data_IF_224956338469
#
_entry.id   IF_224956338469
#
_cell.length_a   1.000
_cell.length_b   1.000
_cell.length_c   1.000
_cell.angle_alpha   90.00
_cell.angle_beta   90.00
_cell.angle_gamma   90.00
#
_symmetry.space_group_name_H-M   'P 1'
#
loop_
_entity.id
_entity.type
_entity.pdbx_description
1 polymer ?
#
# COMPACT_ATOMS: atom_id res chain seq x y z
N UNK A 1 -53.50 34.59 -49.73
CA UNK A 1 -54.01 32.87 -49.41
C UNK A 1 -52.26 32.31 -49.42
N UNK A 2 -52.44 31.86 -47.93
CA UNK A 2 -50.94 31.16 -47.54
C UNK A 2 -51.56 29.73 -48.10
N UNK A 3 -50.32 29.69 -49.10
CA UNK A 3 -50.61 28.16 -50.07
C UNK A 3 -50.10 26.74 -48.72
N UNK A 4 -50.92 26.11 -48.32
CA UNK A 4 -51.01 25.10 -47.64
C UNK A 4 -50.00 24.08 -47.54
N UNK A 5 -48.85 24.15 -47.78
CA UNK A 5 -47.54 23.28 -48.23
C UNK A 5 -47.86 22.14 -47.28
N UNK A 6 -48.62 20.90 -48.28
CA UNK A 6 -48.80 19.68 -47.61
C UNK A 6 -47.07 19.25 -47.15
N UNK A 7 -46.86 18.94 -45.88
CA UNK A 7 -45.84 18.84 -44.70
C UNK A 7 -45.49 16.81 -45.65
N UNK A 8 -44.23 16.96 -46.42
CA UNK A 8 -44.19 15.52 -47.08
C UNK A 8 -43.09 15.03 -45.87
N UNK A 9 -44.27 14.03 -45.25
CA UNK A 9 -44.40 12.56 -44.09
C UNK A 9 -42.42 12.07 -44.56
N UNK A 10 -42.76 11.37 -45.41
CA UNK A 10 -41.66 10.61 -45.63
C UNK A 10 -40.15 11.32 -45.55
N UNK A 11 -39.97 12.43 -46.20
CA UNK A 11 -39.11 13.41 -45.87
C UNK A 11 -38.96 13.70 -44.75
N UNK A 12 -39.85 13.98 -43.55
CA UNK A 12 -40.00 14.24 -42.21
C UNK A 12 -39.41 12.84 -41.36
N UNK A 13 -39.85 12.07 -41.34
CA UNK A 13 -39.26 10.45 -41.06
C UNK A 13 -37.92 10.35 -41.17
N UNK A 14 -37.47 10.43 -42.46
CA UNK A 14 -36.02 10.37 -42.69
C UNK A 14 -35.56 11.16 -41.87
N UNK A 15 -35.61 12.41 -42.05
CA UNK A 15 -34.80 13.75 -41.50
C UNK A 15 -34.33 12.79 -39.84
N UNK A 16 -35.88 12.75 -39.28
CA UNK A 16 -36.01 12.99 -37.94
C UNK A 16 -35.17 11.43 -37.68
N UNK A 17 -35.25 10.55 -38.18
CA UNK A 17 -33.93 8.95 -38.32
C UNK A 17 -32.95 9.77 -38.21
N UNK A 18 -32.75 10.19 -39.12
CA UNK A 18 -31.03 10.70 -39.76
C UNK A 18 -30.67 11.07 -38.50
N UNK A 19 -31.19 12.60 -38.16
CA UNK A 19 -30.45 13.11 -36.72
C UNK A 19 -31.02 12.45 -35.89
N UNK A 20 -31.55 11.52 -35.06
CA UNK A 20 -31.44 10.83 -34.18
C UNK A 20 -30.53 9.69 -34.05
N UNK A 21 -29.99 8.98 -35.39
CA UNK A 21 -29.41 8.38 -35.56
C UNK A 21 -27.36 8.73 -35.63
N UNK A 22 -27.31 9.81 -36.24
CA UNK A 22 -26.07 10.89 -35.90
C UNK A 22 -26.06 11.12 -34.33
N UNK A 23 -26.97 11.86 -34.01
CA UNK A 23 -27.17 12.02 -32.47
C UNK A 23 -26.85 11.10 -31.90
N UNK A 24 -27.52 9.69 -31.60
CA UNK A 24 -26.71 8.52 -31.00
C UNK A 24 -25.25 8.64 -30.98
N UNK A 25 -24.76 8.59 -32.54
CA UNK A 25 -23.07 7.89 -32.64
C UNK A 25 -22.61 9.02 -31.71
N UNK A 26 -22.79 10.77 -31.88
CA UNK A 26 -22.12 11.67 -31.43
C UNK A 26 -22.16 11.65 -29.89
N UNK A 27 -23.49 11.39 -29.57
CA UNK A 27 -23.63 10.92 -27.93
C UNK A 27 -22.75 9.51 -27.21
N UNK A 28 -22.85 8.39 -28.03
CA UNK A 28 -21.46 7.52 -27.65
C UNK A 28 -20.38 8.23 -28.02
N UNK A 29 -19.79 8.62 -29.40
CA UNK A 29 -18.41 9.01 -28.93
C UNK A 29 -17.91 9.69 -28.49
N UNK A 30 -18.78 10.86 -27.90
CA UNK A 30 -18.48 11.67 -26.82
C UNK A 30 -18.46 11.10 -25.06
N UNK A 31 -19.71 9.93 -25.29
CA UNK A 31 -19.78 9.56 -23.64
C UNK A 31 -18.45 8.61 -23.50
N UNK A 32 -17.82 7.60 -24.70
CA UNK A 32 -16.83 7.19 -24.44
C UNK A 32 -15.02 7.25 -23.88
N UNK A 33 -14.93 8.83 -24.25
CA UNK A 33 -13.34 8.37 -23.01
C UNK A 33 -13.92 9.04 -21.75
N UNK A 34 -14.74 9.71 -21.35
CA UNK A 34 -15.53 9.76 -20.09
C UNK A 34 -15.48 8.27 -19.59
N UNK A 35 -16.60 7.36 -20.01
CA UNK A 35 -16.39 5.98 -19.48
C UNK A 35 -15.10 5.02 -19.52
N UNK A 36 -14.14 5.77 -20.33
CA UNK A 36 -12.82 4.87 -20.66
C UNK A 36 -12.07 5.68 -19.35
N UNK A 37 -12.73 6.64 -18.94
CA UNK A 37 -11.66 7.11 -17.67
C UNK A 37 -11.85 6.27 -16.13
N UNK A 38 -13.19 5.91 -16.13
CA UNK A 38 -13.11 5.24 -15.19
C UNK A 38 -12.42 3.83 -15.07
N UNK A 39 -12.14 3.07 -15.87
CA UNK A 39 -10.76 2.24 -15.76
C UNK A 39 -9.49 2.80 -15.42
N UNK A 40 -8.68 1.94 -14.61
CA UNK A 40 -7.19 1.99 -14.41
C UNK A 40 -6.16 1.79 -15.43
N UNK A 41 -5.37 2.72 -15.85
CA UNK A 41 -4.73 2.95 -16.77
C UNK A 41 -3.44 2.25 -16.71
N UNK A 42 -3.23 1.86 -18.07
CA UNK A 42 -1.92 1.13 -18.01
C UNK A 42 -0.86 0.75 -16.57
N UNK A 43 -0.42 2.71 -16.44
CA UNK A 43 0.40 2.84 -15.19
C UNK A 43 -0.28 2.56 -14.05
N UNK A 44 -1.47 2.63 -13.87
CA UNK A 44 -1.98 1.64 -12.27
C UNK A 44 -2.30 0.49 -12.19
N UNK A 45 -2.53 -0.31 -13.74
CA UNK A 45 -2.08 -1.95 -13.56
C UNK A 45 -0.93 -2.22 -13.04
N UNK A 46 0.04 -1.53 -13.59
CA UNK A 46 1.40 -1.88 -13.69
C UNK A 46 1.73 -1.24 -11.93
N UNK A 47 1.73 -0.64 -11.62
CA UNK A 47 1.73 -0.78 -10.09
C UNK A 47 1.02 -1.31 -8.59
N UNK A 48 -0.19 -1.47 -9.37
CA UNK A 48 -0.43 -3.15 -8.46
C UNK A 48 0.21 -4.40 -8.50
N UNK A 49 1.57 -4.66 -9.76
CA UNK A 49 1.85 -5.70 -10.52
C UNK A 49 2.74 -6.28 -9.29
N UNK A 50 2.66 -7.78 -9.29
CA UNK A 50 3.92 -7.95 -7.89
C UNK A 50 5.24 -7.73 -7.70
N UNK A 51 6.06 -7.70 -6.96
CA UNK A 51 7.42 -6.88 -7.07
C UNK A 51 8.13 -8.06 -6.64
N UNK A 52 9.04 -8.70 -7.60
CA UNK A 52 10.15 -9.81 -7.19
C UNK A 52 11.52 -9.13 -6.62
N UNK A 53 12.14 -9.30 -5.37
CA UNK A 53 13.20 -9.11 -4.99
C UNK A 53 14.09 -10.19 -4.26
N UNK A 54 14.97 -9.82 -4.86
CA UNK A 54 16.04 -10.86 -4.06
C UNK A 54 16.61 -10.88 -3.27
N UNK A 55 15.98 -11.91 -1.95
CA UNK A 55 16.30 -11.61 -0.83
C UNK A 55 17.91 -12.11 -0.66
N UNK A 56 18.32 -13.34 -1.66
CA UNK A 56 19.85 -13.62 -1.39
C UNK A 56 20.64 -12.89 -0.95
N UNK A 57 20.35 -11.81 -1.76
CA UNK A 57 21.55 -10.21 -1.79
C UNK A 57 21.62 -9.43 -0.71
N UNK A 58 20.80 -9.74 0.28
CA UNK A 58 20.47 -9.15 1.62
C UNK A 58 21.20 -9.52 2.91
N UNK A 59 22.07 -9.52 2.83
CA UNK A 59 23.35 -9.25 4.50
C UNK A 59 22.49 -9.52 5.65
N UNK A 60 22.73 -10.36 6.61
CA UNK A 60 22.21 -10.07 7.83
C UNK A 60 22.31 -9.10 8.26
N UNK A 61 21.17 -8.34 9.10
CA UNK A 61 21.08 -6.90 9.52
C UNK A 61 20.77 -5.59 8.55
N UNK A 62 20.73 -6.45 7.28
CA UNK A 62 20.36 -5.07 6.28
C UNK A 62 19.12 -5.17 5.86
N UNK A 63 18.74 -4.06 5.46
CA UNK A 63 17.30 -3.66 5.20
C UNK A 63 17.22 -3.00 3.16
N UNK A 64 16.86 -3.89 2.93
CA UNK A 64 16.20 -3.41 1.44
C UNK A 64 14.91 -2.60 1.47
N UNK A 65 14.82 -1.82 0.96
CA UNK A 65 13.77 -0.86 0.43
C UNK A 65 13.02 -1.08 -1.69
N UNK A 66 11.76 -1.63 -1.49
CA UNK A 66 11.56 -1.67 -2.73
C UNK A 66 9.64 -0.89 -2.49
N UNK A 67 9.65 -0.36 -3.87
CA UNK A 67 7.98 0.59 -3.92
C UNK A 67 7.17 -0.37 -4.97
N UNK A 68 6.07 -0.69 -4.07
CA UNK A 68 4.94 -1.59 -4.24
C UNK A 68 3.45 -0.48 -4.28
N UNK A 69 2.89 -0.57 -5.14
CA UNK A 69 1.57 0.48 -4.86
C UNK A 69 1.82 1.85 -4.62
N UNK A 70 3.06 2.45 -4.68
CA UNK A 70 3.33 3.73 -4.32
C UNK A 70 3.34 3.76 -2.71
N UNK A 71 4.17 2.90 -2.53
CA UNK A 71 4.49 2.64 -1.11
C UNK A 71 5.70 2.14 -0.82
N UNK A 72 6.52 2.27 0.21
CA UNK A 72 7.66 1.63 0.66
C UNK A 72 7.46 0.25 1.19
N UNK A 73 8.21 -0.12 0.83
CA UNK A 73 8.14 -2.29 1.05
C UNK A 73 9.05 -2.23 1.61
N UNK A 74 9.95 -2.67 2.84
CA UNK A 74 10.63 -2.82 3.74
C UNK A 74 11.45 -4.04 3.49
N UNK A 75 12.20 -4.68 3.37
CA UNK A 75 12.67 -6.24 3.34
C UNK A 75 13.82 -6.05 4.16
N UNK A 76 13.78 -6.73 5.70
CA UNK A 76 15.03 -6.82 6.42
C UNK A 76 15.53 -8.26 6.92
N UNK A 77 16.71 -8.42 6.38
CA UNK A 77 17.44 -9.93 6.65
C UNK A 77 17.63 -9.72 8.27
N UNK A 78 16.88 -10.09 9.49
CA UNK A 78 17.50 -10.46 10.82
C UNK A 78 18.07 -11.15 10.94
N UNK A 79 19.47 -10.55 11.89
CA UNK A 79 20.78 -11.34 12.23
C UNK A 79 19.81 -12.51 13.26
N UNK A 80 20.19 -13.40 14.00
CA UNK A 80 19.95 -14.69 15.22
C UNK A 80 20.07 -13.54 16.63
N UNK A 81 21.11 -12.47 16.71
CA UNK A 81 20.69 -11.83 17.72
C UNK A 81 19.49 -10.82 17.64
N UNK A 82 19.11 -10.18 16.93
CA UNK A 82 17.73 -9.43 16.89
C UNK A 82 16.51 -10.42 16.87
N UNK A 83 16.48 -11.34 16.39
CA UNK A 83 15.72 -12.32 16.83
C UNK A 83 15.64 -12.94 18.21
N UNK A 84 16.81 -13.22 18.74
CA UNK A 84 16.68 -13.36 20.35
C UNK A 84 15.86 -12.29 21.16
N UNK A 85 16.56 -11.13 20.79
CA UNK A 85 16.09 -9.80 21.68
C UNK A 85 14.30 -9.71 21.64
N UNK A 86 14.30 -10.36 20.38
CA UNK A 86 12.29 -10.06 20.51
C UNK A 86 11.63 -11.02 21.64
N UNK A 87 12.50 -12.19 21.64
CA UNK A 87 11.37 -12.98 22.79
C UNK A 87 11.83 -12.09 24.03
N UNK A 88 12.80 -11.17 24.01
CA UNK A 88 13.15 -10.43 25.64
C UNK A 88 11.98 -9.06 25.85
N UNK A 89 10.91 -8.95 24.60
CA UNK A 89 10.42 -7.86 25.11
C UNK A 89 9.34 -8.30 25.40
N UNK A 90 8.91 -9.14 26.07
CA UNK A 90 7.29 -9.58 26.57
C UNK A 90 6.67 -9.13 27.59
N UNK A 91 7.47 -7.94 29.02
CA UNK A 91 7.43 -7.95 29.94
C UNK A 91 6.53 -6.48 29.76
N UNK A 92 5.43 -6.43 29.18
CA UNK A 92 4.49 -5.07 29.03
C UNK A 92 5.50 -4.01 28.42
N UNK A 93 6.21 -4.23 27.45
CA UNK A 93 7.21 -3.09 26.87
C UNK A 93 6.24 -2.91 25.68
N UNK A 94 5.67 -3.79 24.53
CA UNK A 94 5.08 -4.08 23.80
C UNK A 94 3.56 -3.95 24.08
N UNK A 95 2.80 -2.93 22.93
CA UNK A 95 1.22 -3.00 23.15
C UNK A 95 0.32 -4.45 22.38
N UNK A 96 1.11 -5.20 21.60
CA UNK A 96 0.75 -6.52 21.11
C UNK A 96 1.97 -7.41 20.66
N UNK A 97 2.36 -8.04 22.15
CA UNK A 97 3.23 -8.68 21.48
C UNK A 97 3.41 -9.96 20.99
N UNK A 98 1.78 -10.40 21.25
CA UNK A 98 1.41 -11.93 19.89
C UNK A 98 1.28 -11.49 19.09
N UNK A 99 1.35 -10.57 18.52
CA UNK A 99 0.30 -10.04 17.17
C UNK A 99 -0.77 -10.37 16.84
N UNK A 100 -1.89 -10.09 17.96
CA UNK A 100 -3.21 -10.49 18.09
C UNK A 100 -4.37 -9.51 17.02
N UNK A 101 -3.30 -8.32 17.17
CA UNK A 101 -4.30 -7.02 16.22
C UNK A 101 -4.28 -7.55 14.81
N UNK A 102 -5.02 -7.05 14.43
CA UNK A 102 -5.37 -7.48 13.01
C UNK A 102 -4.41 -6.48 11.94
N UNK A 103 -3.00 -6.74 11.93
CA UNK A 103 -2.23 -5.87 11.20
C UNK A 103 -1.32 -6.50 10.19
N UNK A 104 -1.50 -7.71 10.09
CA UNK A 104 -0.71 -8.95 9.36
C UNK A 104 -1.71 -10.05 8.92
N UNK A 105 -1.05 -10.56 7.80
CA UNK A 105 -1.85 -11.86 7.14
C UNK A 105 -1.83 -12.66 8.60
N UNK A 106 -2.63 -14.12 8.36
CA UNK A 106 -2.89 -15.16 9.42
C UNK A 106 -1.71 -16.09 9.93
N UNK A 107 -0.59 -15.98 8.52
CA UNK A 107 0.19 -16.96 8.72
C UNK A 107 1.47 -15.76 9.03
N UNK A 108 1.52 -14.85 9.31
CA UNK A 108 1.95 -13.86 10.26
C UNK A 108 1.88 -13.45 11.72
N UNK A 109 0.86 -13.84 12.06
CA UNK A 109 0.47 -13.86 13.65
C UNK A 109 1.14 -14.26 14.35
N UNK A 110 2.82 -13.99 14.60
CA UNK A 110 3.59 -14.64 15.23
C UNK A 110 4.45 -13.63 16.15
N UNK A 111 5.64 -13.79 16.59
CA UNK A 111 6.42 -12.92 17.71
C UNK A 111 7.42 -12.08 16.61
N UNK A 112 7.35 -12.62 15.42
CA UNK A 112 8.77 -12.34 14.43
C UNK A 112 7.43 -11.62 13.20
N UNK A 113 6.62 -11.75 13.24
CA UNK A 113 5.39 -11.28 12.00
C UNK A 113 5.74 -11.74 10.99
N UNK A 114 6.44 -12.40 10.89
CA UNK A 114 6.82 -13.31 9.20
C UNK A 114 6.65 -14.62 8.96
N UNK A 115 6.46 -15.14 7.81
CA UNK A 115 6.75 -16.50 7.39
C UNK A 115 8.15 -17.16 7.80
N UNK A 116 8.92 -16.70 7.55
CA UNK A 116 10.62 -16.88 7.72
C UNK A 116 10.83 -16.13 8.81
N UNK A 117 11.50 -16.74 9.85
CA UNK A 117 11.57 -15.93 11.24
C UNK A 117 12.97 -14.83 11.02
N UNK A 118 13.75 -14.90 9.97
CA UNK A 118 15.11 -14.05 9.62
C UNK A 118 14.87 -12.84 8.47
N UNK A 119 13.57 -12.76 7.63
CA UNK A 119 12.98 -11.79 6.56
C UNK A 119 11.51 -11.83 7.12
N UNK A 120 11.60 -10.14 7.21
CA UNK A 120 10.43 -9.33 7.64
C UNK A 120 10.25 -8.89 6.45
N UNK A 121 9.06 -8.61 6.36
CA UNK A 121 8.49 -7.82 4.73
C UNK A 121 7.54 -6.80 5.18
N UNK A 122 7.79 -5.24 5.51
CA UNK A 122 6.48 -4.85 6.18
C UNK A 122 6.25 -3.47 5.35
N UNK A 123 4.90 -2.45 4.89
CA UNK A 123 5.13 -1.75 4.36
C UNK A 123 5.69 -0.74 5.57
N UNK A 124 6.50 0.38 5.44
CA UNK A 124 7.70 1.12 5.66
C UNK A 124 6.53 2.09 6.13
N UNK A 125 5.44 2.39 6.83
CA UNK A 125 4.57 3.59 6.82
C UNK A 125 4.19 3.41 8.49
N UNK A 126 4.44 4.28 9.29
CA UNK A 126 3.91 4.65 10.44
C UNK A 126 2.27 4.43 10.42
N UNK A 127 2.15 3.75 11.72
CA UNK A 127 0.41 2.92 11.89
C UNK A 127 -0.36 4.13 12.39
N UNK A 128 0.65 5.53 12.85
CA UNK A 128 -0.08 6.27 14.16
C UNK A 128 -0.59 7.73 12.81
N UNK A 129 0.12 8.71 11.62
CA UNK A 129 -0.05 9.49 10.72
C UNK A 129 0.13 9.38 9.58
N UNK A 130 1.44 7.89 9.25
CA UNK A 130 1.65 7.29 8.18
C UNK A 130 2.97 7.98 7.45
N UNK A 131 4.04 8.42 8.39
CA UNK A 131 5.45 8.55 8.24
C UNK A 131 5.73 7.73 8.01
N UNK A 132 7.41 7.88 7.39
CA UNK A 132 8.21 6.47 6.97
C UNK A 132 8.87 6.60 8.69
N UNK A 133 8.67 5.76 9.42
CA UNK A 133 9.97 5.76 10.17
C UNK A 133 11.37 5.10 9.60
N UNK A 134 12.55 5.36 10.55
CA UNK A 134 13.69 5.03 10.31
C UNK A 134 14.38 3.99 10.73
N UNK A 135 14.87 3.27 10.03
CA UNK A 135 15.11 1.75 10.57
C UNK A 135 16.50 1.82 11.60
N UNK A 136 16.54 1.74 12.75
CA UNK A 136 17.28 1.88 13.73
C UNK A 136 17.80 0.57 14.45
N UNK A 137 18.84 -0.07 14.02
CA UNK A 137 19.58 -1.36 14.20
C UNK A 137 19.88 -1.39 15.75
N UNK A 138 21.00 0.12 15.81
CA UNK A 138 21.75 -0.19 17.02
C UNK A 138 20.97 -0.47 18.35
N UNK A 139 21.33 -0.81 19.62
CA UNK A 139 21.05 -0.99 20.93
C UNK A 139 21.57 0.16 21.50
N UNK A 140 20.53 -0.43 22.35
CA UNK A 140 20.85 0.88 23.70
C UNK A 140 20.91 2.64 23.00
N UNK A 141 20.56 3.09 21.94
CA UNK A 141 21.26 4.41 21.59
C UNK A 141 20.78 5.60 23.15
N UNK A 142 21.66 6.41 23.13
CA UNK A 142 21.30 7.23 23.98
C UNK A 142 20.09 8.71 23.86
N UNK A 143 19.69 8.21 22.48
CA UNK A 143 18.45 8.66 22.16
C UNK A 143 16.90 8.10 22.18
N UNK A 144 17.33 6.73 22.01
CA UNK A 144 16.48 5.43 22.48
C UNK A 144 15.82 5.09 23.52
N UNK A 145 16.79 4.87 24.51
CA UNK A 145 17.09 4.81 25.57
C UNK A 145 17.87 2.95 26.00
N UNK A 146 17.88 2.45 26.83
CA UNK A 146 17.93 1.50 27.20
C UNK A 146 17.01 -0.08 26.78
N UNK A 147 16.50 0.31 27.22
CA UNK A 147 15.18 -1.08 26.71
C UNK A 147 15.31 -1.19 25.08
N UNK A 148 15.74 -0.19 24.31
CA UNK A 148 15.81 -0.53 22.76
C UNK A 148 16.98 -1.45 22.25
N UNK A 149 15.88 -2.48 21.56
CA UNK A 149 16.90 -3.63 21.12
C UNK A 149 16.77 -3.58 19.75
N UNK A 150 16.56 -2.50 19.24
CA UNK A 150 16.54 -2.14 17.76
C UNK A 150 15.19 -2.40 16.90
N UNK A 151 14.72 -1.46 15.53
CA UNK A 151 13.55 -1.67 15.14
C UNK A 151 13.82 -0.47 14.20
N UNK A 152 12.34 0.22 14.10
CA UNK A 152 11.51 1.35 13.56
C UNK A 152 11.47 2.19 14.65
N UNK A 153 12.20 3.58 14.42
CA UNK A 153 11.69 5.24 14.70
C UNK A 153 11.13 5.76 13.87
N UNK A 154 10.50 6.17 14.18
CA UNK A 154 9.24 7.40 13.62
C UNK A 154 9.63 8.99 14.48
N UNK A 155 10.41 9.78 13.53
CA UNK A 155 11.07 11.48 14.22
C UNK A 155 9.89 11.67 14.67
N UNK A 156 8.59 11.33 13.31
CA UNK A 156 7.15 12.70 13.88
C UNK A 156 6.60 12.77 15.19
N UNK A 157 6.21 11.70 15.85
CA UNK A 157 5.91 11.42 17.46
C UNK A 157 6.49 10.90 18.01
N UNK A 158 7.69 10.35 17.98
CA UNK A 158 8.54 9.56 18.67
C UNK A 158 8.30 8.21 18.74
N UNK A 159 6.81 7.47 17.98
CA UNK A 159 6.96 6.09 17.83
C UNK A 159 7.52 5.69 17.57
N UNK A 160 7.99 4.09 18.54
CA UNK A 160 8.62 2.65 18.68
C UNK A 160 8.54 2.30 18.00
N UNK A 161 8.76 1.25 17.46
CA UNK A 161 8.76 -0.26 17.11
C UNK A 161 9.84 -0.79 16.86
N UNK A 162 9.87 -2.53 17.48
CA UNK A 162 10.77 -2.79 17.35
C UNK A 162 10.99 -3.82 15.66
N UNK A 163 12.39 -5.11 15.64
CA UNK A 163 11.96 -5.52 14.37
C UNK A 163 11.51 -6.28 13.74
N UNK A 164 10.61 -6.98 14.46
CA UNK A 164 9.04 -7.43 13.65
C UNK A 164 8.17 -6.04 13.74
N UNK A 165 7.87 -4.87 14.01
CA UNK A 165 6.92 -3.77 13.63
C UNK A 165 6.28 -4.00 15.08
N UNK A 166 6.30 -4.62 15.76
CA UNK A 166 5.58 -4.54 16.94
C UNK A 166 5.66 -3.15 18.11
N UNK A 167 4.44 -2.00 18.15
CA UNK A 167 4.49 -1.29 18.53
C UNK A 167 5.12 -1.15 20.16
N UNK A 168 6.19 -0.32 20.51
CA UNK A 168 6.23 -0.02 21.77
C UNK A 168 5.05 0.75 22.76
N UNK A 169 4.89 -0.04 23.72
CA UNK A 169 3.70 0.58 24.52
C UNK A 169 4.01 2.06 25.73
N UNK A 170 3.61 3.48 25.20
CA UNK A 170 3.89 4.25 25.90
C UNK A 170 3.73 5.67 25.02
#
# INVERSE_FOLDING_TARGET
MMENQEINQDRRRFLILATAGAGGVAAVGTATPFVRSWFPSEKAKAAGAPVEIDIAKIEAGQMLTAEWQGKPVWVVNRTDQQLKDLKGLDGGILADPDSQVDHQPEDCKNETRSIKPNILVAIGICTHLGCSPTYRPDIAPADLGGDWKGGFFCPCHGSKFDIAGRVYAG
#
